data_IF_234990807521
#
_entry.id   IF_234990807521
#
_cell.length_a   1.000
_cell.length_b   1.000
_cell.length_c   1.000
_cell.angle_alpha   90.00
_cell.angle_beta   90.00
_cell.angle_gamma   90.00
#
_symmetry.space_group_name_H-M   'P 1'
#
loop_
_entity.id
_entity.type
_entity.pdbx_description
1 polymer ?
#
# COMPACT_ATOMS: atom_id res chain seq x y z
N UNK A 1 3.91 -2.00 16.69
CA UNK A 1 4.29 -0.71 16.77
C UNK A 1 4.21 0.03 15.77
N UNK A 2 3.31 0.92 15.00
CA UNK A 2 3.13 1.28 13.96
C UNK A 2 4.23 2.69 14.02
N UNK A 3 4.84 2.65 12.82
CA UNK A 3 5.85 3.90 12.87
C UNK A 3 6.17 4.44 11.77
N UNK A 4 6.08 5.62 11.51
CA UNK A 4 6.22 6.37 10.12
C UNK A 4 7.60 5.69 9.53
N UNK A 5 7.60 5.64 8.31
CA UNK A 5 8.62 5.12 7.53
C UNK A 5 9.31 6.49 7.15
N UNK A 6 10.47 6.86 7.86
CA UNK A 6 11.59 7.82 7.97
C UNK A 6 11.97 7.93 6.34
N UNK A 7 11.91 9.15 6.01
CA UNK A 7 12.33 9.42 4.42
C UNK A 7 10.56 9.12 3.36
N UNK A 8 9.40 8.55 3.73
CA UNK A 8 8.71 7.62 2.70
C UNK A 8 8.00 9.86 2.35
N UNK A 9 7.63 10.13 1.58
CA UNK A 9 6.72 10.82 0.82
C UNK A 9 5.24 10.64 0.30
N UNK A 10 4.65 11.07 0.63
CA UNK A 10 2.67 10.78 0.36
C UNK A 10 2.63 12.49 0.00
N UNK A 11 1.69 12.31 -1.17
CA UNK A 11 0.67 13.02 -1.65
C UNK A 11 -0.51 12.72 -2.32
N UNK A 12 -1.76 13.63 -1.66
CA UNK A 12 -2.79 13.27 -2.35
C UNK A 12 -3.24 14.51 -2.91
N UNK A 13 -4.07 15.00 -4.14
CA UNK A 13 -4.48 15.63 -4.62
C UNK A 13 -5.80 15.63 -5.20
N UNK A 14 -7.14 16.54 -5.36
CA UNK A 14 -7.79 16.83 -5.91
C UNK A 14 -8.21 16.38 -7.22
N UNK A 15 -8.79 15.95 -8.11
CA UNK A 15 -8.50 16.14 -9.28
C UNK A 15 -10.17 16.15 -10.14
N UNK A 16 -10.63 16.91 -11.09
CA UNK A 16 -11.88 17.01 -11.46
C UNK A 16 -12.69 16.05 -11.73
N UNK A 17 -12.04 14.76 -11.90
CA UNK A 17 -12.62 13.61 -12.38
C UNK A 17 -12.60 12.39 -10.92
N UNK A 18 -12.16 12.80 -9.96
CA UNK A 18 -11.73 11.98 -8.56
C UNK A 18 -10.91 12.97 -8.08
N UNK A 19 -9.81 11.54 -7.38
CA UNK A 19 -8.35 11.97 -6.27
C UNK A 19 -7.37 11.42 -6.88
N UNK A 20 -6.21 11.27 -6.28
CA UNK A 20 -4.94 10.68 -6.56
C UNK A 20 -3.76 10.76 -5.36
N UNK A 21 -3.44 9.80 -5.08
CA UNK A 21 -2.47 9.47 -4.36
C UNK A 21 -1.07 9.01 -5.23
N UNK A 22 -0.13 9.22 -3.87
CA UNK A 22 1.19 8.64 -4.53
C UNK A 22 2.02 8.54 -3.09
N UNK A 23 2.28 7.63 -2.71
CA UNK A 23 3.59 6.79 -1.96
C UNK A 23 4.75 6.35 -2.28
N UNK A 24 5.73 6.93 -1.91
CA UNK A 24 6.74 6.61 -2.25
C UNK A 24 7.83 5.95 -0.85
N UNK A 25 7.64 4.98 -0.62
CA UNK A 25 9.23 4.50 0.59
C UNK A 25 10.46 4.05 0.03
N UNK A 26 11.44 4.58 0.74
CA UNK A 26 13.02 4.48 0.60
C UNK A 26 13.00 2.66 1.01
N UNK A 27 13.96 1.85 -0.11
CA UNK A 27 14.44 0.76 0.16
C UNK A 27 14.89 0.32 1.38
N UNK A 28 16.06 1.31 2.08
CA UNK A 28 16.87 0.92 2.65
C UNK A 28 15.56 1.06 3.89
N UNK A 29 14.68 1.46 3.74
CA UNK A 29 13.70 1.71 5.60
C UNK A 29 12.91 0.28 5.47
N UNK A 30 13.09 -0.44 4.57
CA UNK A 30 12.78 -1.97 4.88
C UNK A 30 13.90 -2.71 4.72
N UNK A 31 14.35 -2.77 6.06
CA UNK A 31 15.14 -3.84 6.69
C UNK A 31 15.05 -5.42 6.49
N UNK A 32 16.24 -5.75 5.86
CA UNK A 32 16.56 -7.18 4.84
C UNK A 32 15.52 -7.18 4.06
N UNK A 33 15.58 -6.50 3.46
CA UNK A 33 14.33 -6.53 2.02
C UNK A 33 15.44 -6.08 1.52
N UNK A 34 16.10 -7.44 0.00
CA UNK A 34 17.16 -6.90 -1.04
C UNK A 34 16.04 -7.07 -2.05
N UNK A 35 16.39 -5.32 -2.91
CA UNK A 35 15.04 -5.09 -3.83
C UNK A 35 15.88 -5.19 -5.26
N UNK A 36 15.96 -6.31 -5.20
CA UNK A 36 16.81 -6.63 -6.72
C UNK A 36 15.02 -7.30 -7.84
N UNK A 37 15.40 -7.66 -9.09
CA UNK A 37 14.39 -8.56 -9.72
C UNK A 37 14.48 -9.66 -9.49
N UNK A 38 13.05 -10.19 -8.93
CA UNK A 38 11.88 -11.42 -8.22
C UNK A 38 11.97 -11.19 -7.23
N UNK A 39 12.46 -10.08 -6.58
CA UNK A 39 12.32 -10.11 -4.50
C UNK A 39 10.33 -10.35 -4.61
N UNK A 40 10.16 -10.62 -3.35
CA UNK A 40 8.85 -10.83 -2.89
C UNK A 40 8.59 -9.95 -1.93
N UNK A 41 7.94 -9.06 -1.93
CA UNK A 41 7.82 -8.02 -0.55
C UNK A 41 6.21 -8.46 -0.45
N UNK A 42 5.74 -8.75 0.48
CA UNK A 42 4.32 -8.44 1.29
C UNK A 42 3.81 -7.38 1.03
N UNK A 43 2.80 -6.92 0.60
CA UNK A 43 2.08 -5.49 0.28
C UNK A 43 1.05 -5.68 0.57
N UNK A 44 0.08 -4.38 1.07
CA UNK A 44 -1.57 -4.13 1.70
C UNK A 44 -1.39 -3.02 1.28
N UNK A 45 -2.43 -2.57 1.00
CA UNK A 45 -3.19 -1.36 0.17
C UNK A 45 -4.42 -1.41 0.05
N UNK A 46 -5.16 -0.16 1.30
CA UNK A 46 -6.26 0.19 1.14
C UNK A 46 -6.85 1.25 1.11
N UNK A 47 -7.89 1.60 0.50
CA UNK A 47 -8.24 2.75 -0.20
C UNK A 47 -9.93 2.77 1.08
N UNK A 48 -10.22 3.55 1.83
CA UNK A 48 -11.87 3.54 2.67
C UNK A 48 -12.21 4.85 2.39
N UNK A 49 -13.52 4.95 1.90
CA UNK A 49 -14.23 5.75 1.91
C UNK A 49 -14.87 6.43 3.87
N UNK A 50 -13.98 7.59 3.58
CA UNK A 50 -14.28 8.50 5.30
C UNK A 50 -15.72 8.91 5.25
N UNK A 51 -16.69 8.58 5.18
CA UNK A 51 -17.87 9.23 4.48
C UNK A 51 -18.80 7.84 5.11
N UNK A 52 -19.87 8.06 6.04
CA UNK A 52 -20.57 7.13 7.18
C UNK A 52 -21.71 6.78 5.90
N UNK A 53 -22.51 7.86 5.39
CA UNK A 53 -23.78 8.43 4.42
C UNK A 53 -24.04 7.28 3.29
N UNK A 54 -22.99 6.43 3.14
CA UNK A 54 -22.95 6.13 1.45
C UNK A 54 -22.59 4.43 1.83
N UNK A 55 -22.77 3.74 1.26
CA UNK A 55 -22.75 2.31 1.22
C UNK A 55 -21.05 1.93 0.57
N UNK A 56 -20.33 1.57 1.44
CA UNK A 56 -18.71 2.05 1.17
C UNK A 56 -18.11 0.70 0.36
N UNK A 57 -17.53 1.65 -1.14
CA UNK A 57 -17.22 0.70 -1.83
C UNK A 57 -15.50 0.26 -1.92
N UNK A 58 -15.04 -0.90 -0.74
CA UNK A 58 -13.96 -1.18 -0.51
C UNK A 58 -13.37 -2.55 -1.62
N UNK A 59 -12.04 -2.28 -1.71
CA UNK A 59 -11.26 -2.55 -3.31
C UNK A 59 -11.14 -4.15 -2.28
N UNK A 60 -11.77 -4.70 -1.36
CA UNK A 60 -11.96 -5.70 -0.43
C UNK A 60 -13.38 -6.20 0.09
N UNK A 61 -14.31 -6.43 -0.62
CA UNK A 61 -15.62 -7.06 -0.70
C UNK A 61 -15.64 -7.69 0.57
N UNK A 62 -15.00 -7.94 1.38
CA UNK A 62 -14.95 -8.69 2.86
C UNK A 62 -15.40 -7.37 3.82
N UNK A 63 -16.49 -7.21 4.72
CA UNK A 63 -16.32 -6.75 6.10
C UNK A 63 -15.54 -7.33 6.91
N UNK A 64 -14.57 -7.38 6.36
CA UNK A 64 -12.73 -7.72 7.45
C UNK A 64 -13.12 -6.51 8.48
N UNK A 65 -13.34 -7.04 9.92
CA UNK A 65 -13.31 -6.26 10.74
C UNK A 65 -12.29 -6.42 11.30
N UNK A 66 -11.18 -7.20 11.19
CA UNK A 66 -9.62 -7.62 11.32
C UNK A 66 -8.82 -6.87 10.40
N UNK A 67 -8.07 -6.08 10.59
CA UNK A 67 -7.29 -5.49 10.06
C UNK A 67 -5.79 -6.38 9.83
N UNK A 68 -6.30 -6.58 8.67
CA UNK A 68 -4.67 -7.40 8.22
C UNK A 68 -3.46 -6.63 8.42
N UNK A 69 -3.19 -5.29 8.24
CA UNK A 69 -2.25 -4.32 8.63
C UNK A 69 -1.55 -5.08 10.11
N UNK A 70 -2.11 -5.70 11.28
CA UNK A 70 -1.07 -6.25 12.21
C UNK A 70 -0.80 -7.70 11.80
N UNK A 71 -1.41 -8.52 10.59
CA UNK A 71 -0.92 -9.92 10.39
C UNK A 71 -0.13 -10.03 9.11
N UNK A 72 0.91 -9.49 9.09
CA UNK A 72 1.90 -9.64 7.49
C UNK A 72 2.04 -11.41 6.62
N UNK A 73 1.03 -12.17 7.59
CA UNK A 73 1.03 -13.84 6.61
C UNK A 73 -0.39 -13.66 5.48
N UNK A 74 -0.91 -12.87 5.97
CA UNK A 74 -2.30 -12.18 5.31
C UNK A 74 -1.94 -11.28 4.00
N UNK A 75 -0.86 -10.77 4.27
CA UNK A 75 -0.71 -9.95 3.05
C UNK A 75 -0.75 -10.64 1.86
N UNK A 76 -1.07 -9.49 0.38
CA UNK A 76 -0.58 -9.73 -0.89
C UNK A 76 0.60 -9.41 -1.40
N UNK A 77 1.27 -10.71 -2.04
CA UNK A 77 3.09 -10.78 -2.59
C UNK A 77 2.69 -9.56 -3.58
N UNK A 78 3.90 -9.02 -3.51
CA UNK A 78 4.19 -7.83 -5.09
C UNK A 78 5.84 -8.36 -5.04
N UNK A 79 5.83 -9.28 -6.56
CA UNK A 79 7.17 -9.57 -6.96
C UNK A 79 7.51 -8.49 -7.58
N UNK A 80 8.91 -8.08 -7.83
CA UNK A 80 9.22 -6.98 -7.96
C UNK A 80 10.36 -7.53 -9.84
N UNK A 81 9.43 -6.81 -10.83
CA UNK A 81 9.64 -7.60 -12.20
C UNK A 81 11.32 -6.34 -12.20
N UNK A 82 12.00 -7.03 -13.61
CA UNK A 82 13.54 -6.28 -13.93
C UNK A 82 12.29 -4.82 -14.14
N UNK A 83 13.54 -3.98 -14.44
CA UNK A 83 13.45 -2.61 -14.95
C UNK A 83 13.30 -3.42 -16.52
N UNK A 84 11.79 -2.98 -17.13
CA UNK A 84 11.94 -2.50 -18.63
C UNK A 84 13.11 -1.27 -18.76
N UNK A 85 14.07 -2.17 -19.35
CA UNK A 85 14.76 -0.68 -20.24
C UNK A 85 14.44 -0.12 -21.34
N UNK A 86 13.80 1.31 -20.96
CA UNK A 86 13.06 2.13 -21.69
C UNK A 86 14.20 2.92 -22.43
#
# INVERSE_FOLDING_TARGET
MIAPVPGAKYRAEIHPKGWKAELAIPWRELSDFDAKPGAVLALELRVNDADKSHPRWKIDPGDVEDLSTEDPSRWSLLKLQPGSEN
#
